data_IF_159949951272
#
_entry.id   IF_159949951272
#
_cell.length_a   1.000
_cell.length_b   1.000
_cell.length_c   1.000
_cell.angle_alpha   90.00
_cell.angle_beta   90.00
_cell.angle_gamma   90.00
#
_symmetry.space_group_name_H-M   'P 1'
#
loop_
_entity.id
_entity.type
_entity.pdbx_description
1 polymer ?
#
# COMPACT_ATOMS: atom_id res chain seq x y z
N UNK A 1 63.49 10.78 26.69
CA UNK A 1 62.99 11.60 25.78
C UNK A 1 62.49 10.63 25.31
N UNK A 2 60.99 10.33 25.67
CA UNK A 2 60.24 9.91 24.76
C UNK A 2 58.54 10.35 24.86
N UNK A 3 58.09 12.11 23.76
CA UNK A 3 56.68 12.64 23.91
C UNK A 3 55.76 11.42 23.95
N UNK A 4 54.95 10.72 24.94
CA UNK A 4 53.85 10.46 24.51
C UNK A 4 52.55 11.30 24.08
N UNK A 5 52.34 11.01 22.95
CA UNK A 5 50.90 11.47 22.02
C UNK A 5 49.91 10.91 22.46
N UNK A 6 49.86 11.49 23.13
CA UNK A 6 47.96 11.29 23.80
C UNK A 6 47.56 12.66 23.03
N UNK A 7 47.62 12.36 21.42
CA UNK A 7 46.67 13.08 20.75
C UNK A 7 45.14 13.26 21.06
N UNK A 8 44.22 13.80 21.50
CA UNK A 8 43.14 13.68 22.22
C UNK A 8 42.24 13.66 20.77
N UNK A 9 41.43 12.34 21.11
CA UNK A 9 40.02 12.31 20.21
C UNK A 9 39.22 13.06 21.36
N UNK A 10 38.73 13.71 20.76
CA UNK A 10 37.20 14.76 21.35
C UNK A 10 36.32 13.91 21.86
N UNK A 11 36.46 13.72 23.18
CA UNK A 11 35.21 12.37 22.76
C UNK A 11 34.46 13.23 22.51
N UNK A 12 33.27 14.90 22.67
CA UNK A 12 32.30 15.48 22.33
C UNK A 12 31.80 15.36 20.89
N UNK A 13 33.03 15.26 20.35
CA UNK A 13 32.98 14.97 18.33
C UNK A 13 32.11 13.78 18.34
N UNK A 14 32.56 12.36 19.08
CA UNK A 14 32.38 11.24 18.93
C UNK A 14 30.94 10.86 19.41
N UNK A 15 30.47 11.62 20.25
CA UNK A 15 28.66 11.85 20.94
C UNK A 15 27.93 12.43 20.16
N UNK A 16 28.69 13.20 19.50
CA UNK A 16 28.02 14.36 18.10
C UNK A 16 27.92 13.28 17.18
N UNK A 17 28.72 12.58 16.36
CA UNK A 17 28.41 11.78 15.46
C UNK A 17 27.60 10.56 15.64
N UNK A 18 27.95 10.25 17.02
CA UNK A 18 27.05 8.46 17.06
C UNK A 18 25.70 9.56 16.95
N UNK A 19 25.20 10.26 17.63
CA UNK A 19 23.81 10.99 17.83
C UNK A 19 23.27 11.10 16.31
N UNK A 20 24.20 11.88 15.46
CA UNK A 20 23.54 12.28 14.31
C UNK A 20 23.04 10.86 13.28
N UNK A 21 24.29 9.98 13.52
CA UNK A 21 24.15 8.64 12.68
C UNK A 21 22.62 8.19 13.56
N UNK A 22 22.56 8.20 14.59
CA UNK A 22 21.13 7.73 14.99
C UNK A 22 20.07 8.35 14.52
N UNK A 23 20.08 9.84 14.70
CA UNK A 23 19.29 10.90 13.76
C UNK A 23 18.60 10.32 12.87
N UNK A 24 19.52 10.16 11.41
CA UNK A 24 19.79 9.85 10.21
C UNK A 24 19.26 8.34 10.28
N UNK A 25 19.30 7.70 10.86
CA UNK A 25 18.86 5.94 10.90
C UNK A 25 17.15 5.82 11.40
N UNK A 26 17.44 7.06 12.25
CA UNK A 26 15.61 7.32 12.62
C UNK A 26 14.74 7.45 11.89
N UNK A 27 15.36 8.94 10.96
CA UNK A 27 14.43 9.52 9.91
C UNK A 27 14.09 8.56 8.75
N UNK A 28 15.85 7.45 8.31
CA UNK A 28 15.24 6.82 7.19
C UNK A 28 14.41 5.50 7.64
N UNK A 29 14.46 5.19 8.91
CA UNK A 29 13.65 3.84 8.99
C UNK A 29 11.93 4.76 8.99
N UNK A 30 12.32 5.67 9.39
CA UNK A 30 10.58 6.56 9.64
C UNK A 30 10.48 6.36 8.18
N UNK A 31 10.53 7.16 7.33
CA UNK A 31 10.49 7.39 5.68
C UNK A 31 10.26 5.59 5.09
N UNK A 32 10.73 5.06 5.51
CA UNK A 32 10.92 3.42 4.70
C UNK A 32 9.38 3.08 5.22
N UNK A 33 9.26 3.32 6.56
CA UNK A 33 7.73 2.69 7.41
C UNK A 33 6.63 3.65 6.41
N UNK A 34 7.15 4.62 6.73
CA UNK A 34 5.81 5.21 6.09
C UNK A 34 5.50 5.13 4.44
N UNK A 35 6.50 4.68 2.98
CA UNK A 35 6.20 4.16 2.17
C UNK A 35 5.60 2.90 2.08
N UNK A 36 6.22 2.26 2.90
CA UNK A 36 5.62 1.10 2.97
C UNK A 36 3.90 0.73 3.47
N UNK A 37 3.61 1.44 4.34
CA UNK A 37 2.41 1.62 5.02
C UNK A 37 1.32 2.47 3.62
N UNK A 38 1.82 2.97 2.49
CA UNK A 38 1.65 3.73 1.54
C UNK A 38 1.37 2.48 0.22
N UNK A 39 2.45 2.12 0.46
CA UNK A 39 2.39 0.36 -0.48
C UNK A 39 1.61 -0.13 -0.08
N UNK A 40 1.02 -0.49 0.93
CA UNK A 40 0.19 -1.23 1.98
C UNK A 40 -1.45 -0.71 0.98
N UNK A 41 -1.50 0.55 1.42
CA UNK A 41 -2.79 1.06 1.49
C UNK A 41 -2.88 0.75 -0.16
N UNK A 42 -2.34 1.45 -1.14
CA UNK A 42 -2.77 0.49 -2.46
C UNK A 42 -3.00 -0.48 -2.59
N UNK A 43 -2.04 -1.19 -2.25
CA UNK A 43 -2.52 -2.45 -2.24
C UNK A 43 -3.61 -3.26 -2.21
N UNK A 44 -4.06 -2.79 -0.80
CA UNK A 44 -5.48 -3.01 -0.07
C UNK A 44 -6.61 -2.21 -1.47
N UNK A 45 -6.29 -0.94 -1.88
CA UNK A 45 -7.56 -0.43 -2.82
C UNK A 45 -7.37 -1.06 -4.21
N UNK A 46 -6.28 -1.73 -4.89
CA UNK A 46 -5.75 -2.81 -5.77
C UNK A 46 -6.70 -3.41 -5.55
N UNK A 47 -6.24 -4.73 -4.37
CA UNK A 47 -6.68 -5.86 -4.12
C UNK A 47 -8.95 -5.83 -3.68
N UNK A 48 -9.27 -4.79 -3.80
CA UNK A 48 -10.63 -4.50 -3.75
C UNK A 48 -11.41 -4.13 -4.67
N UNK A 49 -10.26 -3.06 -5.92
CA UNK A 49 -10.47 -2.93 -7.25
C UNK A 49 -10.22 -4.98 -8.41
N UNK A 50 -9.76 -4.99 -7.84
CA UNK A 50 -9.65 -6.63 -8.52
C UNK A 50 -10.89 -7.54 -8.22
N UNK A 51 -11.12 -7.18 -6.64
CA UNK A 51 -12.94 -7.87 -7.06
C UNK A 51 -13.79 -6.69 -7.07
N UNK A 52 -13.49 -5.96 -8.23
CA UNK A 52 -14.69 -6.18 -9.05
C UNK A 52 -15.45 -6.85 -9.22
N UNK A 53 -17.16 -6.47 -9.29
CA UNK A 53 -18.02 -7.68 -8.97
C UNK A 53 -18.35 -8.28 -10.42
N UNK A 54 -17.85 -9.25 -10.53
CA UNK A 54 -18.28 -9.83 -11.74
C UNK A 54 -19.90 -9.62 -12.38
N UNK A 55 -20.02 -9.26 -12.99
CA UNK A 55 -20.96 -8.66 -13.51
C UNK A 55 -21.77 -9.47 -14.93
N UNK A 56 -22.71 -10.43 -14.50
CA UNK A 56 -22.98 -11.16 -15.28
C UNK A 56 -24.55 -10.99 -15.35
N UNK A 57 -24.96 -11.33 -17.00
CA UNK A 57 -25.92 -10.59 -17.80
C UNK A 57 -26.70 -11.45 -18.45
N UNK A 58 -27.60 -12.00 -17.98
CA UNK A 58 -28.62 -13.54 -18.72
C UNK A 58 -29.97 -12.69 -19.39
N UNK A 59 -29.53 -13.32 -20.85
CA UNK A 59 -30.43 -12.22 -21.81
C UNK A 59 -31.30 -13.77 -22.02
N UNK A 60 -30.86 -15.25 -21.58
CA UNK A 60 -31.47 -16.25 -22.31
C UNK A 60 -32.75 -16.99 -22.16
N UNK A 61 -33.77 -17.82 -21.88
CA UNK A 61 -35.01 -17.81 -21.64
C UNK A 61 -35.47 -18.80 -20.26
N UNK A 62 -34.57 -18.24 -19.46
CA UNK A 62 -35.03 -18.59 -18.17
C UNK A 62 -34.68 -17.58 -17.21
N UNK A 63 -34.17 -16.47 -17.55
CA UNK A 63 -34.25 -15.57 -16.24
C UNK A 63 -34.64 -14.29 -17.13
N UNK A 64 -35.70 -13.82 -15.49
CA UNK A 64 -36.28 -12.41 -16.39
C UNK A 64 -35.57 -11.81 -16.82
N UNK A 65 -35.88 -10.99 -17.94
CA UNK A 65 -35.20 -10.03 -19.33
C UNK A 65 -34.81 -9.06 -18.81
N UNK A 66 -33.43 -9.25 -18.93
CA UNK A 66 -31.91 -7.93 -18.61
C UNK A 66 -32.07 -8.09 -17.33
N UNK A 67 -31.99 -8.83 -16.24
CA UNK A 67 -31.69 -9.27 -15.12
C UNK A 67 -30.12 -9.13 -15.50
N UNK A 68 -29.73 -8.30 -14.13
CA UNK A 68 -28.59 -7.77 -13.49
C UNK A 68 -28.02 -8.56 -12.43
N UNK A 69 -26.81 -9.31 -12.24
CA UNK A 69 -26.33 -10.07 -11.26
C UNK A 69 -24.68 -9.52 -10.67
N UNK A 70 -24.48 -9.15 -9.61
CA UNK A 70 -23.51 -9.00 -9.13
C UNK A 70 -23.25 -9.31 -8.37
N UNK A 71 -22.06 -10.63 -8.39
CA UNK A 71 -21.63 -11.85 -7.49
C UNK A 71 -22.74 -12.86 -7.45
N UNK A 72 -23.56 -13.19 -8.75
CA UNK A 72 -24.31 -14.13 -8.67
C UNK A 72 -26.13 -13.72 -7.72
N UNK A 73 -25.94 -12.48 -7.03
CA UNK A 73 -26.94 -11.98 -6.80
C UNK A 73 -27.67 -10.71 -7.25
N UNK A 74 -28.87 -11.38 -7.65
CA UNK A 74 -29.77 -9.94 -8.24
C UNK A 74 -29.93 -8.73 -8.14
N UNK A 75 -29.75 -7.77 -8.63
CA UNK A 75 -29.60 -6.19 -7.96
C UNK A 75 -30.22 -5.34 -9.06
N UNK A 76 -31.04 -5.72 -9.77
CA UNK A 76 -31.94 -5.07 -11.03
C UNK A 76 -32.29 -5.79 -12.51
N UNK A 77 -33.04 -5.17 -12.96
CA UNK A 77 -33.36 -5.71 -14.28
C UNK A 77 -33.06 -3.78 -15.44
N UNK A 78 -32.23 -4.32 -16.60
CA UNK A 78 -32.41 -3.31 -17.67
C UNK A 78 -33.54 -3.50 -18.51
N UNK A 79 -34.46 -2.72 -19.07
CA UNK A 79 -35.66 -3.17 -19.83
C UNK A 79 -34.91 -3.12 -20.87
N UNK A 80 -35.01 -3.33 -22.11
CA UNK A 80 -34.62 -3.25 -23.46
C UNK A 80 -33.11 -3.29 -23.98
N UNK A 81 -32.32 -3.97 -22.90
CA UNK A 81 -31.26 -4.10 -23.42
C UNK A 81 -31.15 -6.21 -23.92
N UNK A 82 -30.84 -6.32 -25.09
CA UNK A 82 -30.78 -7.66 -25.07
C UNK A 82 -29.00 -7.95 -25.17
N UNK A 83 -27.98 -7.19 -25.24
CA UNK A 83 -26.41 -7.38 -25.06
C UNK A 83 -25.92 -6.03 -24.61
N UNK A 84 -24.93 -6.49 -23.62
CA UNK A 84 -24.05 -5.59 -23.09
C UNK A 84 -22.52 -6.13 -23.75
#
# INVERSE_FOLDING_TARGET
MKHVYAMGRHPEAAITAEAWRRGLASTLRRTGAGMLRLAERLARVQARRRRAPELEFYAEAGAPEGALYVDGQLIGTLPGVTRL
#
